data_IF_650361033692
#
_entry.id   IF_650361033692
#
_cell.length_a   1.000
_cell.length_b   1.000
_cell.length_c   1.000
_cell.angle_alpha   90.00
_cell.angle_beta   90.00
_cell.angle_gamma   90.00
#
_symmetry.space_group_name_H-M   'P 1'
#
loop_
_entity.id
_entity.type
_entity.pdbx_description
1 polymer ?
#
# COMPACT_ATOMS: atom_id res chain seq x y z
N UNK A 1 9.04 -0.43 2.22
CA UNK A 1 8.53 -0.47 0.87
C UNK A 1 8.25 0.15 0.03
N UNK A 2 7.48 1.65 0.29
CA UNK A 2 7.95 2.94 -0.39
C UNK A 2 8.85 3.56 -1.12
N UNK A 3 10.43 3.17 -0.42
CA UNK A 3 11.54 3.54 -1.31
C UNK A 3 11.39 2.40 -2.72
N UNK A 4 11.82 1.16 -2.44
CA UNK A 4 12.02 -0.02 -2.98
C UNK A 4 10.84 0.17 -4.10
N UNK A 5 9.38 0.56 -3.91
CA UNK A 5 8.92 0.96 -5.08
C UNK A 5 9.03 1.81 -5.98
N UNK A 6 9.80 3.27 -5.06
CA UNK A 6 9.97 4.33 -5.63
C UNK A 6 10.74 4.01 -6.61
N UNK A 7 12.05 3.36 -6.29
CA UNK A 7 13.60 2.77 -7.29
C UNK A 7 12.84 2.16 -8.34
N UNK A 8 11.88 1.68 -8.07
CA UNK A 8 11.58 0.35 -9.26
C UNK A 8 11.03 0.82 -10.42
N UNK A 9 9.69 2.08 -9.30
CA UNK A 9 8.89 3.36 -10.62
C UNK A 9 10.00 3.79 -11.43
N UNK A 10 11.10 4.09 -11.24
CA UNK A 10 12.42 5.27 -11.29
C UNK A 10 13.27 3.43 -12.22
N UNK A 11 13.59 2.82 -11.89
CA UNK A 11 14.07 1.62 -13.13
C UNK A 11 13.19 1.73 -14.23
N UNK A 12 11.61 1.32 -14.06
CA UNK A 12 11.09 0.97 -15.50
C UNK A 12 10.85 2.66 -15.97
N UNK A 13 10.63 3.71 -15.72
CA UNK A 13 10.53 5.04 -16.50
C UNK A 13 11.93 4.88 -17.22
N UNK A 14 13.18 4.54 -16.89
CA UNK A 14 14.14 4.48 -17.59
C UNK A 14 14.65 3.35 -18.85
N UNK A 15 13.47 2.35 -18.29
CA UNK A 15 13.70 0.98 -19.47
C UNK A 15 12.37 1.19 -20.58
N UNK A 16 11.26 2.18 -20.26
CA UNK A 16 10.37 2.03 -21.27
C UNK A 16 11.15 3.00 -22.15
N UNK A 17 12.11 4.04 -21.47
CA UNK A 17 12.36 5.17 -23.04
C UNK A 17 13.33 4.70 -23.83
N UNK A 18 13.37 2.92 -23.94
CA UNK A 18 14.45 2.48 -24.75
C UNK A 18 13.45 1.65 -25.58
N UNK A 19 13.81 1.29 -27.05
CA UNK A 19 13.25 0.12 -28.12
C UNK A 19 13.97 -1.03 -27.05
N UNK A 20 12.98 -1.71 -27.02
CA UNK A 20 13.63 -2.97 -26.49
C UNK A 20 12.24 -4.09 -27.46
N UNK A 21 12.99 -5.29 -27.58
CA UNK A 21 12.33 -6.37 -28.41
C UNK A 21 11.50 -7.11 -27.69
N UNK A 22 10.51 -7.74 -28.49
CA UNK A 22 9.13 -8.38 -27.94
C UNK A 22 9.19 -9.13 -27.15
N UNK A 23 10.70 -10.01 -26.84
CA UNK A 23 11.19 -11.06 -26.02
C UNK A 23 11.04 -10.32 -24.20
N UNK A 24 12.20 -9.23 -24.62
CA UNK A 24 12.30 -8.04 -23.33
C UNK A 24 11.31 -7.73 -23.31
N UNK A 25 10.47 -7.38 -23.42
CA UNK A 25 9.10 -6.79 -23.13
C UNK A 25 8.28 -8.05 -22.51
N UNK A 26 7.94 -9.29 -23.00
CA UNK A 26 7.47 -9.81 -22.35
C UNK A 26 8.17 -10.59 -20.61
N UNK A 27 9.10 -10.35 -20.94
CA UNK A 27 10.08 -10.83 -19.26
C UNK A 27 10.05 -9.56 -18.80
N UNK A 28 10.32 -8.34 -18.62
CA UNK A 28 9.57 -6.82 -18.60
C UNK A 28 8.19 -7.10 -17.75
N UNK A 29 7.33 -7.62 -18.45
CA UNK A 29 5.16 -7.69 -17.99
C UNK A 29 5.47 -8.84 -17.29
N UNK A 30 6.24 -10.00 -17.12
CA UNK A 30 6.08 -10.99 -16.02
C UNK A 30 6.58 -10.39 -14.63
N UNK A 31 8.18 -9.95 -15.03
CA UNK A 31 8.48 -9.28 -13.48
C UNK A 31 7.37 -8.37 -13.03
N UNK A 32 6.85 -7.25 -13.45
CA UNK A 32 6.59 -6.31 -13.16
C UNK A 32 4.82 -6.66 -12.77
N UNK A 33 4.32 -7.99 -13.19
CA UNK A 33 2.94 -8.56 -12.11
C UNK A 33 3.60 -8.94 -11.38
N UNK A 34 4.77 -9.83 -11.20
CA UNK A 34 5.56 -10.45 -9.48
C UNK A 34 5.62 -9.15 -8.89
N UNK A 35 6.13 -7.86 -9.07
CA UNK A 35 6.37 -6.91 -8.00
C UNK A 35 5.21 -5.93 -8.03
N UNK A 36 4.14 -6.08 -8.81
CA UNK A 36 2.53 -5.78 -8.80
C UNK A 36 2.11 -6.47 -7.44
N UNK A 37 2.15 -7.66 -7.39
CA UNK A 37 1.90 -8.94 -6.66
C UNK A 37 2.49 -8.71 -5.49
N UNK A 38 3.55 -8.67 -4.98
CA UNK A 38 4.30 -8.27 -3.80
C UNK A 38 3.36 -7.27 -2.90
N UNK A 39 3.61 -5.76 -3.88
CA UNK A 39 2.75 -4.50 -3.20
C UNK A 39 1.03 -4.51 -3.14
N UNK A 40 0.75 -5.45 -3.63
CA UNK A 40 -1.13 -5.74 -3.19
C UNK A 40 -0.60 -6.28 -2.15
N UNK A 41 0.10 -7.71 -1.97
CA UNK A 41 -0.22 -8.47 -0.54
C UNK A 41 0.40 -7.30 0.50
N UNK A 42 0.88 -6.55 0.39
CA UNK A 42 1.46 -5.47 1.86
C UNK A 42 0.25 -4.58 1.68
N UNK A 43 -0.26 -4.26 0.75
CA UNK A 43 -1.40 -3.37 1.11
C UNK A 43 -2.52 -3.69 1.22
N UNK A 44 -3.13 -5.26 0.92
CA UNK A 44 -3.76 -6.21 1.69
C UNK A 44 -3.78 -6.41 3.21
N UNK A 45 -2.47 -6.13 3.50
CA UNK A 45 -1.88 -6.90 5.10
C UNK A 45 -2.34 -5.25 5.65
N UNK A 46 -1.89 -4.43 5.26
CA UNK A 46 -1.85 -2.94 5.64
C UNK A 46 -3.39 -2.70 5.98
N UNK A 47 -4.01 -2.99 4.78
CA UNK A 47 -5.53 -2.67 5.09
C UNK A 47 -6.30 -3.39 6.70
N UNK A 48 -5.84 -4.65 6.61
CA UNK A 48 -6.75 -5.46 7.64
C UNK A 48 -6.00 -5.14 8.82
N UNK A 49 -4.76 -4.78 9.18
CA UNK A 49 -4.25 -4.06 10.41
C UNK A 49 -4.81 -2.70 10.40
N UNK A 50 -4.92 -1.78 9.73
CA UNK A 50 -5.56 -0.58 9.91
C UNK A 50 -7.53 -0.49 10.33
N UNK A 51 -7.74 -1.76 9.51
CA UNK A 51 -9.31 -2.16 9.84
C UNK A 51 -9.58 -2.73 11.35
N UNK A 52 -8.52 -3.68 11.97
CA UNK A 52 -8.54 -4.36 13.03
C UNK A 52 -8.61 -3.29 14.28
N UNK A 53 -7.48 -2.26 13.70
CA UNK A 53 -6.97 -0.68 15.23
C UNK A 53 -8.45 -0.17 14.46
N UNK A 54 -9.10 0.07 13.69
CA UNK A 54 -10.34 1.11 13.73
C UNK A 54 -11.12 0.60 14.38
N UNK A 55 -11.47 -1.06 14.08
CA UNK A 55 -13.03 -1.62 14.68
C UNK A 55 -12.45 -1.83 17.00
N UNK A 56 -10.73 -1.54 17.08
CA UNK A 56 -10.53 -1.92 18.30
C UNK A 56 -10.65 -0.57 19.14
N UNK A 57 -10.88 0.54 18.07
CA UNK A 57 -10.69 1.76 18.66
C UNK A 57 -12.13 2.53 19.02
N UNK A 58 -13.45 1.79 17.73
CA UNK A 58 -14.56 1.79 17.94
C UNK A 58 -14.96 1.50 19.05
N UNK A 59 -14.76 -0.09 19.36
CA UNK A 59 -15.09 -0.76 21.04
C UNK A 59 -14.20 -0.46 22.11
N UNK A 60 -13.39 0.45 21.89
CA UNK A 60 -12.58 1.55 23.08
C UNK A 60 -13.18 2.41 23.72
N UNK A 61 -13.71 3.11 22.36
CA UNK A 61 -14.69 4.28 22.39
C UNK A 61 -16.20 4.16 23.41
N UNK A 62 -16.80 3.10 22.96
CA UNK A 62 -18.10 2.26 23.60
C UNK A 62 -17.88 2.00 24.69
N UNK A 63 -16.83 0.95 25.31
CA UNK A 63 -16.33 1.28 26.30
C UNK A 63 -15.66 2.50 27.46
N UNK A 64 -15.19 3.14 26.75
CA UNK A 64 -15.31 4.32 27.77
C UNK A 64 -16.44 5.53 28.30
N UNK A 65 -17.40 5.12 27.20
CA UNK A 65 -18.80 6.04 27.52
C UNK A 65 -19.34 4.98 29.23
N UNK A 66 -18.84 3.68 29.09
CA UNK A 66 -19.96 2.51 29.90
C UNK A 66 -18.83 2.79 31.28
N UNK A 67 -17.58 2.99 31.43
CA UNK A 67 -16.85 2.70 32.61
C UNK A 67 -15.89 3.79 32.70
N UNK A 68 -15.70 4.72 32.08
CA UNK A 68 -14.89 6.19 32.36
C UNK A 68 -13.90 6.09 33.09
N UNK A 69 -13.14 5.17 32.49
CA UNK A 69 -12.10 4.75 33.45
C UNK A 69 -10.87 5.78 32.35
N UNK A 70 -10.08 6.35 32.79
CA UNK A 70 -8.88 7.60 32.31
C UNK A 70 -7.65 6.74 31.02
N UNK A 71 -7.56 5.25 31.80
CA UNK A 71 -6.86 4.51 30.89
C UNK A 71 -7.29 3.87 29.43
N UNK A 72 -8.88 4.02 29.20
CA UNK A 72 -9.61 4.21 28.22
C UNK A 72 -9.17 5.29 27.07
N UNK A 73 -9.46 6.45 28.00
CA UNK A 73 -8.97 7.27 27.12
C UNK A 73 -7.62 7.40 26.85
N UNK A 74 -6.48 7.00 27.06
CA UNK A 74 -5.31 7.03 26.57
C UNK A 74 -5.25 5.81 25.95
N UNK A 75 -6.08 4.73 25.90
CA UNK A 75 -5.60 3.57 24.92
C UNK A 75 -6.38 4.57 23.43
N UNK A 76 -7.52 4.87 23.56
CA UNK A 76 -7.84 5.63 22.10
C UNK A 76 -6.94 6.11 21.71
N UNK A 77 -6.49 7.33 22.64
CA UNK A 77 -5.48 8.21 21.80
C UNK A 77 -4.28 7.55 21.30
N UNK A 78 -3.85 6.31 21.70
CA UNK A 78 -2.78 5.81 21.08
C UNK A 78 -3.34 4.88 19.61
N UNK A 79 -4.35 4.13 19.81
CA UNK A 79 -4.94 3.63 18.82
C UNK A 79 -4.95 4.56 17.59
N UNK A 80 -5.49 5.82 17.77
CA UNK A 80 -6.00 7.03 16.83
C UNK A 80 -4.66 7.55 16.22
N UNK A 81 -3.38 7.63 17.29
CA UNK A 81 -2.59 8.00 16.91
C UNK A 81 -1.69 7.25 15.91
N UNK A 82 -1.86 5.83 16.33
CA UNK A 82 -1.36 4.39 14.84
C UNK A 82 -2.31 4.55 13.76
N UNK A 83 -3.43 4.93 13.93
CA UNK A 83 -4.35 4.84 12.77
C UNK A 83 -3.76 5.75 11.27
N UNK A 84 -3.18 6.94 11.86
CA UNK A 84 -2.67 8.24 11.24
C UNK A 84 -1.60 7.41 10.32
N UNK A 85 -0.58 7.25 10.71
CA UNK A 85 0.75 6.76 9.93
C UNK A 85 0.10 5.77 8.97
N UNK A 86 -0.80 4.33 9.24
CA UNK A 86 -1.08 3.28 8.62
C UNK A 86 -1.31 3.69 7.34
N UNK A 87 -2.64 4.69 7.59
CA UNK A 87 -3.61 5.59 6.48
C UNK A 87 -2.78 5.99 5.66
N UNK A 88 -1.85 6.40 6.04
CA UNK A 88 -1.04 7.46 4.67
C UNK A 88 -0.01 6.10 4.01
N UNK A 89 0.61 5.14 5.05
CA UNK A 89 0.95 4.10 3.98
C UNK A 89 0.63 3.70 3.56
N UNK A 90 -0.72 3.32 3.28
CA UNK A 90 -1.60 2.48 2.61
C UNK A 90 -1.97 3.49 1.14
N UNK A 91 -2.15 4.82 1.46
CA UNK A 91 -2.40 5.39 0.50
C UNK A 91 -0.93 5.58 -0.58
N UNK A 92 0.04 5.63 -0.08
CA UNK A 92 1.53 6.02 -0.82
C UNK A 92 1.86 4.62 -1.44
N UNK A 93 1.32 3.07 -1.07
CA UNK A 93 1.42 2.20 -1.44
C UNK A 93 0.23 2.19 -3.09
N UNK A 94 -0.91 2.61 -2.26
CA UNK A 94 -2.37 2.37 -3.35
C UNK A 94 -1.19 3.26 -4.84
N UNK A 95 -1.21 4.33 -4.39
CA UNK A 95 -1.02 5.01 -6.01
C UNK A 95 0.23 4.69 -6.38
N UNK A 96 1.40 4.02 -5.74
CA UNK A 96 2.42 3.47 -6.81
C UNK A 96 1.89 2.49 -7.51
N UNK A 97 1.10 1.35 -6.72
CA UNK A 97 0.75 -0.08 -7.96
C UNK A 97 -0.17 0.66 -8.93
N UNK A 98 -1.22 1.48 -8.89
CA UNK A 98 -1.60 2.15 -9.27
C UNK A 98 -0.60 2.58 -10.83
N UNK A 99 0.48 3.15 -10.58
CA UNK A 99 1.23 3.63 -11.45
C UNK A 99 1.86 2.55 -12.62
N UNK A 100 2.06 1.55 -11.58
CA UNK A 100 2.73 -0.03 -12.37
C UNK A 100 1.87 -0.34 -13.09
N UNK A 101 0.13 -0.62 -12.99
CA UNK A 101 -0.59 -0.91 -13.97
C UNK A 101 -0.66 0.02 -15.06
N UNK A 102 -0.63 0.80 -14.94
CA UNK A 102 -0.36 2.09 -16.25
C UNK A 102 1.26 1.86 -16.70
N UNK A 103 2.05 1.27 -16.20
CA UNK A 103 3.38 0.82 -17.35
C UNK A 103 2.78 -0.49 -17.70
N UNK A 104 1.99 -1.40 -17.27
CA UNK A 104 1.74 -2.79 -17.52
C UNK A 104 0.76 -2.88 -19.09
N UNK A 105 -0.01 -1.61 -18.89
CA UNK A 105 -1.18 -1.13 -19.82
C UNK A 105 -0.25 -0.67 -20.98
N UNK A 106 0.74 0.42 -20.90
CA UNK A 106 1.53 0.74 -22.14
C UNK A 106 1.88 -0.28 -22.39
N UNK A 107 2.93 -1.16 -22.15
CA UNK A 107 3.78 -2.38 -22.76
C UNK A 107 2.63 -3.64 -23.54
N UNK A 108 1.39 -3.65 -22.75
CA UNK A 108 0.56 -4.62 -23.55
C UNK A 108 0.08 -3.50 -25.21
N UNK A 109 -0.07 -2.33 -25.17
CA UNK A 109 -0.77 -1.67 -26.31
C UNK A 109 0.37 -1.42 -27.32
N UNK A 110 1.61 -1.37 -27.09
CA UNK A 110 2.62 -1.74 -28.38
C UNK A 110 3.35 -3.01 -28.08
#
# INVERSE_FOLDING_TARGET
MARRLKEYIKYMDKQLSKEMSKEEKRIYKDDLLIQIGFFQHERLIHLIVTITFAILSMMSIFCSFSYQKVGLYVLILLLLSLLIPYIKHYYVLENGVQKLYVYYDRLKKE
#
